data_IF_860109274670
#
_entry.id   IF_860109274670
#
_cell.length_a   1.000
_cell.length_b   1.000
_cell.length_c   1.000
_cell.angle_alpha   90.00
_cell.angle_beta   90.00
_cell.angle_gamma   90.00
#
_symmetry.space_group_name_H-M   'P 1'
#
loop_
_entity.id
_entity.type
_entity.pdbx_description
1 polymer ?
#
# COMPACT_ATOMS: atom_id res chain seq x y z
N UNK A 1 52.82 -20.51 -54.14
CA UNK A 1 51.85 -19.42 -53.95
C UNK A 1 50.65 -20.52 -53.72
N UNK A 2 50.58 -21.06 -52.29
CA UNK A 2 49.13 -22.19 -52.11
C UNK A 2 48.14 -21.33 -51.27
N UNK A 3 46.99 -21.31 -51.97
CA UNK A 3 45.93 -20.94 -51.12
C UNK A 3 45.03 -22.03 -50.59
N UNK A 4 45.07 -21.93 -49.12
CA UNK A 4 44.27 -22.73 -48.06
C UNK A 4 42.94 -22.06 -48.29
N UNK A 5 42.20 -22.86 -48.61
CA UNK A 5 40.45 -22.75 -48.05
C UNK A 5 39.87 -23.10 -46.85
N UNK A 6 39.82 -22.61 -45.88
CA UNK A 6 38.87 -23.32 -44.50
C UNK A 6 37.67 -22.75 -45.15
N UNK A 7 36.87 -24.57 -44.78
CA UNK A 7 35.90 -24.42 -44.48
C UNK A 7 34.90 -24.46 -43.40
N UNK A 8 34.22 -23.51 -42.90
CA UNK A 8 33.87 -23.26 -41.90
C UNK A 8 32.35 -24.02 -41.64
N UNK A 9 32.13 -25.24 -40.89
CA UNK A 9 31.29 -25.84 -40.72
C UNK A 9 30.00 -25.25 -39.76
N UNK A 10 29.35 -24.52 -39.83
CA UNK A 10 28.04 -24.32 -38.99
C UNK A 10 27.34 -25.33 -38.52
N UNK A 11 27.45 -25.85 -37.02
CA UNK A 11 26.55 -26.44 -36.69
C UNK A 11 25.26 -26.02 -36.02
N UNK A 12 23.92 -25.63 -36.75
CA UNK A 12 22.87 -25.01 -36.35
C UNK A 12 22.72 -26.07 -35.15
N UNK A 13 22.55 -25.71 -33.88
CA UNK A 13 21.56 -25.77 -32.69
C UNK A 13 20.14 -25.49 -32.72
N UNK A 14 19.38 -26.12 -33.11
CA UNK A 14 17.73 -25.65 -33.04
C UNK A 14 17.61 -25.53 -31.51
N UNK A 15 17.23 -24.53 -30.83
CA UNK A 15 17.05 -24.59 -29.69
C UNK A 15 15.35 -24.48 -29.73
N UNK A 16 15.28 -25.83 -29.67
CA UNK A 16 13.58 -25.76 -29.10
C UNK A 16 12.94 -25.22 -28.06
N UNK A 17 12.68 -23.61 -27.71
CA UNK A 17 11.73 -23.13 -27.08
C UNK A 17 10.61 -24.16 -26.57
N UNK A 18 10.38 -24.48 -25.74
CA UNK A 18 9.02 -25.22 -25.71
C UNK A 18 8.22 -23.90 -24.76
N UNK A 19 7.38 -23.50 -25.60
CA UNK A 19 6.46 -22.30 -24.70
C UNK A 19 5.59 -23.28 -23.72
N UNK A 20 6.33 -23.18 -22.12
CA UNK A 20 5.47 -24.10 -21.19
C UNK A 20 3.69 -22.85 -21.08
N UNK A 21 3.27 -23.39 -21.76
CA UNK A 21 1.67 -22.76 -21.80
C UNK A 21 1.31 -23.53 -20.13
N UNK A 22 1.46 -22.39 -19.33
CA UNK A 22 0.75 -22.14 -18.00
C UNK A 22 -0.86 -22.74 -17.97
N UNK A 23 -1.27 -23.46 -18.08
CA UNK A 23 -2.75 -23.72 -18.11
C UNK A 23 -3.71 -22.62 -17.01
N UNK A 24 -4.49 -21.91 -17.67
CA UNK A 24 -5.33 -20.59 -17.11
C UNK A 24 -6.32 -21.19 -15.75
N UNK A 25 -5.97 -22.66 -15.87
CA UNK A 25 -6.77 -23.30 -14.50
C UNK A 25 -6.22 -22.35 -13.68
N UNK A 26 -5.16 -21.81 -13.27
CA UNK A 26 -4.67 -21.35 -12.12
C UNK A 26 -5.32 -20.14 -11.56
N UNK A 27 -5.92 -19.60 -12.44
CA UNK A 27 -7.22 -18.56 -11.52
C UNK A 27 -8.89 -19.07 -11.33
N UNK A 28 -9.10 -20.07 -11.16
CA UNK A 28 -9.99 -21.10 -11.07
C UNK A 28 -10.01 -21.39 -9.17
N UNK A 29 -11.32 -20.55 -8.50
CA UNK A 29 -10.86 -20.57 -7.12
C UNK A 29 -10.88 -19.80 -6.37
N UNK A 30 -11.49 -18.11 -6.26
CA UNK A 30 -11.68 -17.95 -5.09
C UNK A 30 -11.45 -19.11 -4.39
N UNK A 31 -10.80 -19.31 -3.17
CA UNK A 31 -11.02 -20.32 -2.16
C UNK A 31 -12.12 -20.54 -1.57
N UNK A 32 -13.12 -21.12 -1.41
CA UNK A 32 -14.51 -21.64 -0.80
C UNK A 32 -14.13 -20.96 0.94
N UNK A 33 -12.68 -20.91 1.12
CA UNK A 33 -12.40 -20.68 2.06
C UNK A 33 -12.12 -18.98 2.44
N UNK A 34 -11.93 -18.08 1.29
CA UNK A 34 -11.76 -16.51 1.27
C UNK A 34 -13.06 -16.13 0.94
N UNK A 35 -14.09 -15.40 2.14
CA UNK A 35 -16.01 -14.75 1.81
C UNK A 35 -15.73 -14.02 3.10
N UNK A 36 -16.66 -13.07 2.46
CA UNK A 36 -17.36 -12.21 3.81
C UNK A 36 -18.27 -12.82 4.21
N UNK A 37 -18.25 -13.18 5.54
CA UNK A 37 -19.45 -14.10 6.14
C UNK A 37 -20.49 -12.61 7.11
N UNK A 38 -19.93 -11.50 7.39
CA UNK A 38 -20.65 -10.53 7.62
C UNK A 38 -20.31 -9.02 7.19
N UNK A 39 -21.67 -8.11 7.27
CA UNK A 39 -21.18 -6.88 6.72
C UNK A 39 -22.10 -5.79 7.75
N UNK A 40 -21.59 -4.82 7.88
CA UNK A 40 -22.42 -3.65 8.97
C UNK A 40 -21.96 -2.47 7.70
N UNK A 41 -23.23 -2.00 7.67
CA UNK A 41 -22.87 -0.51 7.05
C UNK A 41 -22.61 0.44 8.13
N UNK A 42 -21.12 1.01 7.80
CA UNK A 42 -20.81 2.09 8.64
C UNK A 42 -21.69 3.29 9.08
N UNK A 43 -21.40 3.80 10.75
CA UNK A 43 -22.03 4.72 10.68
C UNK A 43 -22.20 5.70 10.15
N UNK A 44 -22.96 6.87 10.06
CA UNK A 44 -22.88 8.16 9.74
C UNK A 44 -21.63 9.25 10.31
N UNK A 45 -21.15 9.47 9.53
CA UNK A 45 -20.57 10.46 9.29
C UNK A 45 -20.75 11.49 10.31
N UNK A 46 -19.68 12.03 11.33
CA UNK A 46 -20.11 13.00 11.64
C UNK A 46 -19.24 14.43 11.05
N UNK A 47 -20.43 15.23 11.38
CA UNK A 47 -19.73 16.31 9.96
C UNK A 47 -18.95 17.28 10.58
N UNK A 48 -18.49 16.87 11.77
CA UNK A 48 -17.58 18.35 12.55
C UNK A 48 -16.27 18.24 12.06
N UNK A 49 -16.30 19.43 10.92
CA UNK A 49 -15.42 20.16 10.10
C UNK A 49 -14.35 20.85 11.36
N UNK A 50 -14.44 21.18 12.34
CA UNK A 50 -13.40 21.73 13.61
C UNK A 50 -12.54 20.62 14.09
N UNK A 51 -13.60 19.54 14.60
CA UNK A 51 -12.80 18.18 15.06
C UNK A 51 -11.80 17.64 14.11
N UNK A 52 -12.33 17.73 12.43
CA UNK A 52 -11.50 16.96 11.64
C UNK A 52 -10.13 17.93 11.37
N UNK A 53 -10.08 19.41 11.27
CA UNK A 53 -9.17 20.24 11.33
C UNK A 53 -8.67 19.58 12.63
N UNK A 54 -8.86 20.07 13.79
CA UNK A 54 -7.83 19.71 15.25
C UNK A 54 -7.02 18.53 15.22
N UNK A 55 -7.75 17.51 14.76
CA UNK A 55 -7.06 16.33 14.37
C UNK A 55 -5.62 16.09 13.51
N UNK A 56 -6.30 16.95 12.51
CA UNK A 56 -4.99 17.12 10.99
C UNK A 56 -3.83 17.64 12.10
N UNK A 57 -3.77 19.09 12.36
CA UNK A 57 -3.22 20.09 13.42
C UNK A 57 -2.68 19.08 14.71
N UNK A 58 -3.20 18.20 14.88
CA UNK A 58 -2.35 17.98 16.47
C UNK A 58 -1.26 16.99 15.19
N UNK A 59 -1.72 16.03 14.77
CA UNK A 59 -0.63 14.93 14.32
C UNK A 59 0.44 15.74 13.41
N UNK A 60 0.23 16.67 12.79
CA UNK A 60 0.79 17.52 12.16
C UNK A 60 2.45 18.07 13.33
N UNK A 61 1.65 18.51 14.46
CA UNK A 61 2.45 19.24 15.24
C UNK A 61 2.98 18.39 16.29
N UNK A 62 2.99 17.10 15.98
CA UNK A 62 3.22 15.99 16.63
C UNK A 62 4.63 15.64 15.83
N UNK A 63 4.13 15.47 14.73
CA UNK A 63 5.73 15.06 13.73
C UNK A 63 6.39 16.06 13.75
N UNK A 64 6.03 17.09 13.75
CA UNK A 64 6.54 18.45 13.60
C UNK A 64 7.85 18.42 14.53
N UNK A 65 7.48 18.61 15.79
CA UNK A 65 8.35 18.30 17.27
C UNK A 65 8.79 17.45 16.90
N UNK A 66 8.70 16.23 16.28
CA UNK A 66 9.70 15.21 16.64
C UNK A 66 10.98 15.25 15.56
N UNK A 67 10.70 16.04 13.97
CA UNK A 67 11.41 16.45 13.26
C UNK A 67 12.23 17.09 13.15
N UNK A 68 11.96 18.73 14.22
CA UNK A 68 12.61 19.27 14.95
C UNK A 68 13.47 19.00 15.69
N UNK A 69 13.07 17.93 16.89
CA UNK A 69 13.96 17.46 17.53
C UNK A 69 15.12 16.56 16.92
N UNK A 70 15.24 16.24 15.79
CA UNK A 70 16.20 15.65 14.87
C UNK A 70 17.04 16.68 13.90
N UNK A 71 16.77 17.81 13.85
CA UNK A 71 17.26 18.91 13.18
C UNK A 71 17.08 18.74 11.85
N UNK A 72 15.70 18.27 11.24
CA UNK A 72 15.41 18.15 10.15
C UNK A 72 14.44 19.50 9.91
N UNK A 73 14.76 19.99 8.51
CA UNK A 73 14.40 21.15 7.83
C UNK A 73 12.92 20.89 7.59
N UNK A 74 11.98 22.00 7.57
CA UNK A 74 10.53 21.79 7.83
C UNK A 74 10.12 23.12 7.34
N UNK A 75 9.18 23.02 6.27
CA UNK A 75 8.45 24.06 6.00
C UNK A 75 7.65 24.47 7.01
N UNK A 76 7.37 25.42 7.43
CA UNK A 76 6.24 25.65 8.52
C UNK A 76 4.91 25.84 7.46
N UNK A 77 3.87 25.38 7.45
CA UNK A 77 2.59 25.25 6.65
C UNK A 77 1.82 26.55 7.25
N UNK A 78 0.75 26.89 6.53
CA UNK A 78 -0.41 27.52 6.81
C UNK A 78 -1.23 26.68 7.72
N UNK A 79 -2.47 26.81 8.70
CA UNK A 79 -3.57 26.11 8.76
C UNK A 79 -4.56 25.23 7.93
N UNK A 80 -4.15 26.12 6.49
CA UNK A 80 -4.99 25.94 4.89
C UNK A 80 -4.42 25.30 4.65
N UNK A 81 -3.12 24.87 4.70
CA UNK A 81 -2.12 23.50 3.77
C UNK A 81 -2.19 22.49 4.83
N UNK A 82 -2.28 22.24 6.02
CA UNK A 82 -3.00 21.03 6.83
C UNK A 82 -3.94 20.42 6.83
N UNK A 83 -4.86 20.94 6.25
CA UNK A 83 -6.17 20.60 6.22
C UNK A 83 -6.19 20.26 4.25
N UNK A 84 -6.05 18.93 4.62
CA UNK A 84 -5.90 18.37 3.19
C UNK A 84 -7.35 18.65 1.88
N UNK A 85 -8.48 18.47 3.61
CA UNK A 85 -10.05 19.04 2.93
C UNK A 85 -10.40 20.92 3.24
N UNK A 86 -10.88 21.48 2.47
CA UNK A 86 -11.69 22.65 2.61
C UNK A 86 -12.78 22.16 3.64
N UNK A 87 -13.63 23.30 4.27
CA UNK A 87 -14.78 23.01 4.72
C UNK A 87 -16.18 22.68 3.93
N UNK A 88 -16.03 23.19 2.90
CA UNK A 88 -17.02 23.00 1.99
C UNK A 88 -16.68 21.64 1.15
N UNK A 89 -15.36 21.45 1.13
CA UNK A 89 -14.75 19.98 0.11
C UNK A 89 -15.06 18.97 1.54
N UNK A 90 -15.19 19.30 2.73
CA UNK A 90 -15.09 18.22 3.81
C UNK A 90 -17.11 17.84 3.73
N UNK A 91 -17.72 18.75 3.75
CA UNK A 91 -19.00 19.09 4.16
C UNK A 91 -19.55 18.31 2.86
N UNK A 92 -19.28 18.95 1.77
CA UNK A 92 -19.89 18.14 0.36
C UNK A 92 -19.33 16.77 0.75
N UNK A 93 -18.22 16.03 0.87
CA UNK A 93 -17.85 14.17 1.11
C UNK A 93 -18.82 13.92 2.00
N UNK A 94 -19.20 14.42 3.01
CA UNK A 94 -19.84 14.09 4.36
C UNK A 94 -21.10 13.77 3.58
N UNK A 95 -22.03 14.37 2.52
CA UNK A 95 -23.44 13.84 2.16
C UNK A 95 -23.79 13.22 1.37
N UNK A 96 -22.82 12.73 0.32
CA UNK A 96 -23.34 11.64 -0.59
C UNK A 96 -22.19 10.91 -1.39
N UNK A 97 -22.49 10.27 -1.85
CA UNK A 97 -21.64 9.99 -2.92
C UNK A 97 -20.66 8.41 -2.77
N UNK A 98 -20.67 7.73 -1.37
CA UNK A 98 -19.65 6.47 -1.23
C UNK A 98 -20.49 5.80 0.22
N UNK A 99 -20.56 4.72 -0.92
CA UNK A 99 -21.28 3.43 0.44
C UNK A 99 -19.88 3.12 0.97
N UNK A 100 -19.65 2.59 2.44
CA UNK A 100 -18.77 2.40 3.34
C UNK A 100 -19.71 1.00 3.86
N UNK A 101 -18.86 -0.01 4.05
CA UNK A 101 -19.30 -1.29 4.55
C UNK A 101 -17.96 -1.87 5.74
N UNK A 102 -18.24 -1.74 7.01
CA UNK A 102 -17.34 -2.81 7.40
C UNK A 102 -18.18 -4.36 7.26
N UNK A 103 -16.45 -5.27 7.41
CA UNK A 103 -16.69 -6.72 6.15
C UNK A 103 -15.97 -7.37 7.57
N UNK A 104 -16.49 -8.33 7.93
CA UNK A 104 -15.68 -9.55 8.47
C UNK A 104 -15.66 -10.91 7.96
N UNK A 105 -14.46 -11.62 7.32
CA UNK A 105 -14.41 -12.29 6.23
C UNK A 105 -12.90 -13.20 6.94
N UNK A 106 -13.19 -14.21 5.84
CA UNK A 106 -12.11 -15.62 6.20
C UNK A 106 -10.78 -15.12 5.80
N UNK A 107 -9.66 -15.56 6.45
CA UNK A 107 -8.49 -15.88 6.16
C UNK A 107 -8.02 -17.07 7.13
N UNK A 108 -7.34 -17.66 6.10
CA UNK A 108 -6.90 -18.71 6.66
C UNK A 108 -7.80 -19.57 7.96
N UNK A 109 -9.17 -19.28 7.47
CA UNK A 109 -10.03 -19.84 8.40
C UNK A 109 -10.62 -18.75 9.68
N UNK A 110 -9.75 -17.87 9.87
CA UNK A 110 -9.73 -16.90 10.64
C UNK A 110 -10.68 -15.84 10.41
N UNK A 111 -11.62 -15.27 11.47
CA UNK A 111 -12.29 -14.27 11.52
C UNK A 111 -11.72 -13.01 11.21
N UNK A 112 -11.05 -12.11 10.05
CA UNK A 112 -10.64 -11.10 9.57
C UNK A 112 -11.38 -9.49 9.37
N UNK A 113 -11.31 -8.92 10.48
CA UNK A 113 -11.85 -7.07 9.97
C UNK A 113 -11.34 -6.63 9.07
N UNK A 114 -11.90 -6.26 7.64
CA UNK A 114 -11.47 -5.14 7.10
C UNK A 114 -13.05 -4.08 6.77
N UNK A 115 -12.59 -2.91 5.72
CA UNK A 115 -13.55 -2.13 5.26
C UNK A 115 -13.83 -1.71 3.85
N UNK A 116 -14.94 -1.71 3.44
CA UNK A 116 -15.47 -1.55 1.56
C UNK A 116 -15.93 -0.17 2.03
N UNK A 117 -15.30 0.40 0.51
CA UNK A 117 -16.20 1.91 0.10
C UNK A 117 -15.89 1.57 -1.29
N UNK A 118 -16.89 2.35 -1.79
CA UNK A 118 -17.32 1.70 -3.31
C UNK A 118 -18.24 3.38 -3.53
N UNK A 119 -18.03 3.80 -4.54
CA UNK A 119 -19.05 4.95 -5.70
C UNK A 119 -20.31 4.19 -4.86
N UNK A 120 -21.68 5.25 -4.45
CA UNK A 120 -22.87 5.02 -3.93
C UNK A 120 -23.50 4.11 -5.80
N UNK A 121 -23.10 4.59 -6.86
CA UNK A 121 -23.59 4.55 -8.03
C UNK A 121 -23.56 3.45 -8.63
N UNK A 122 -22.03 2.68 -8.19
CA UNK A 122 -21.61 1.31 -8.40
C UNK A 122 -22.95 -0.07 -8.56
N UNK A 123 -22.69 -0.53 -9.61
CA UNK A 123 -23.76 -1.33 -9.83
C UNK A 123 -23.08 -2.66 -10.21
N UNK A 124 -23.86 -3.79 -9.96
CA UNK A 124 -23.94 -5.48 -10.94
C UNK A 124 -23.25 -4.78 -12.09
N UNK A 125 -22.37 -5.54 -12.63
CA UNK A 125 -21.36 -5.35 -14.29
C UNK A 125 -20.86 -4.26 -14.11
N UNK A 126 -20.54 -3.00 -13.47
CA UNK A 126 -19.42 -2.65 -13.88
C UNK A 126 -18.42 -3.28 -14.17
N UNK A 127 -17.54 -2.33 -13.82
CA UNK A 127 -15.86 -2.34 -14.54
C UNK A 127 -14.93 -1.55 -13.66
N UNK A 128 -15.38 -1.58 -12.60
CA UNK A 128 -14.29 -0.75 -11.64
C UNK A 128 -13.01 -1.26 -11.27
N UNK A 129 -12.03 -0.03 -11.10
CA UNK A 129 -10.86 -0.65 -11.01
C UNK A 129 -10.58 -1.07 -9.30
N UNK A 130 -10.02 -1.60 -8.42
CA UNK A 130 -9.86 -1.80 -7.24
C UNK A 130 -8.72 -1.35 -6.43
N UNK A 131 -8.62 -0.89 -5.36
CA UNK A 131 -7.74 -0.52 -4.49
C UNK A 131 -7.82 -0.75 -3.49
N UNK A 132 -6.54 -1.75 -3.52
CA UNK A 132 -6.11 -2.69 -2.07
C UNK A 132 -5.61 -1.24 -1.09
N UNK A 133 -6.05 -1.31 0.17
CA UNK A 133 -5.73 0.19 0.91
C UNK A 133 -4.72 -0.78 1.87
N UNK A 134 -3.60 -0.27 2.37
CA UNK A 134 -2.66 -1.42 3.14
C UNK A 134 -2.40 0.10 4.59
N UNK A 135 -3.36 0.15 5.91
CA UNK A 135 -3.20 0.83 6.54
C UNK A 135 -1.41 0.30 7.35
N UNK A 136 -1.35 1.67 7.79
CA UNK A 136 -0.04 2.15 8.65
C UNK A 136 -0.38 1.57 9.93
N UNK A 137 0.59 1.74 11.22
CA UNK A 137 0.91 1.11 12.28
C UNK A 137 0.73 0.04 12.84
N UNK A 138 0.55 -0.44 13.76
CA UNK A 138 0.37 -1.88 14.27
C UNK A 138 -0.44 -2.00 15.70
N UNK A 139 -1.34 -3.02 15.73
CA UNK A 139 -2.31 -3.78 16.78
C UNK A 139 -3.49 -2.29 15.92
N UNK A 140 -3.98 -1.63 17.43
CA UNK A 140 -5.14 -0.62 17.58
C UNK A 140 -4.95 0.67 16.85
N UNK A 141 -3.59 0.71 17.06
CA UNK A 141 -2.89 1.94 16.30
C UNK A 141 -3.10 1.98 14.54
N UNK A 142 -3.37 3.51 14.36
CA UNK A 142 -4.11 3.95 12.87
C UNK A 142 -4.66 2.46 12.60
N UNK A 143 -5.83 2.17 12.77
CA UNK A 143 -6.73 0.75 12.06
C UNK A 143 -7.70 1.49 11.32
N UNK A 144 -8.00 1.16 10.59
CA UNK A 144 -9.16 1.39 9.71
C UNK A 144 -10.25 1.92 10.55
N UNK A 145 -11.22 2.81 10.12
CA UNK A 145 -12.18 3.63 10.33
C UNK A 145 -13.57 4.01 9.61
N UNK A 146 -14.70 3.90 9.82
CA UNK A 146 -15.15 5.08 8.63
C UNK A 146 -15.12 6.06 8.41
N UNK A 147 -14.42 6.87 8.96
CA UNK A 147 -14.10 8.47 9.13
C UNK A 147 -12.13 8.09 8.44
N UNK A 148 -11.77 6.82 7.67
CA UNK A 148 -10.22 6.99 7.01
C UNK A 148 -10.78 7.54 5.96
N UNK A 149 -11.74 6.83 5.43
CA UNK A 149 -12.32 7.77 4.21
C UNK A 149 -11.66 8.59 3.37
N UNK A 150 -11.62 9.78 4.69
CA UNK A 150 -10.80 11.22 3.95
C UNK A 150 -9.33 10.97 3.21
N UNK A 151 -9.05 9.89 3.75
CA UNK A 151 -7.61 9.68 3.25
C UNK A 151 -7.81 9.00 1.91
N UNK A 152 -8.47 8.70 1.42
CA UNK A 152 -8.88 8.11 -0.28
C UNK A 152 -9.90 8.52 -0.45
N UNK A 153 -11.11 9.25 -0.33
CA UNK A 153 -12.12 9.81 -1.08
C UNK A 153 -11.92 9.99 -2.34
N UNK A 154 -10.85 10.85 -2.73
CA UNK A 154 -10.64 11.25 -4.43
C UNK A 154 -10.35 9.84 -4.57
N UNK A 155 -10.13 8.74 -4.47
CA UNK A 155 -9.86 7.49 -5.19
C UNK A 155 -11.09 6.36 -5.56
N UNK A 156 -12.22 7.28 -4.37
CA UNK A 156 -13.29 6.60 -4.22
C UNK A 156 -14.19 7.35 -5.59
N UNK A 157 -14.35 8.81 -5.53
CA UNK A 157 -14.73 9.52 -6.54
C UNK A 157 -14.18 9.44 -7.45
N UNK A 158 -12.99 8.95 -7.79
CA UNK A 158 -12.15 8.77 -9.38
C UNK A 158 -13.07 7.48 -9.61
N UNK A 159 -13.73 6.72 -8.91
CA UNK A 159 -14.24 5.53 -9.51
C UNK A 159 -13.43 4.11 -9.14
N UNK A 160 -12.90 4.43 -7.81
CA UNK A 160 -11.87 2.98 -7.53
C UNK A 160 -13.10 2.46 -6.35
N UNK A 161 -12.75 0.90 -6.26
CA UNK A 161 -13.57 0.42 -5.41
C UNK A 161 -12.46 0.33 -4.38
N UNK A 162 -12.63 0.75 -2.94
CA UNK A 162 -11.36 0.79 -2.34
C UNK A 162 -11.83 -0.46 -1.16
N UNK A 163 -10.66 -1.39 -1.04
CA UNK A 163 -10.91 -2.52 0.13
C UNK A 163 -9.47 -2.20 1.12
N UNK A 164 -9.61 -2.76 2.37
CA UNK A 164 -8.74 -2.76 3.26
C UNK A 164 -9.04 -3.48 4.31
N UNK A 165 -7.55 -4.19 5.00
CA UNK A 165 -8.03 -5.10 6.07
C UNK A 165 -7.32 -4.19 7.10
N UNK A 166 -8.02 -4.75 8.86
CA UNK A 166 -7.31 -4.64 9.62
C UNK A 166 -6.13 -5.82 10.19
N UNK A 167 -6.18 -6.57 9.77
CA UNK A 167 -4.79 -7.25 9.72
C UNK A 167 -5.43 -8.18 11.05
N UNK A 168 -5.09 -9.62 10.82
CA UNK A 168 -5.63 -10.49 11.96
C UNK A 168 -5.30 -10.11 13.17
N UNK A 169 -6.32 -9.92 14.20
CA UNK A 169 -6.39 -9.79 15.83
C UNK A 169 -6.35 -8.40 16.11
N UNK A 170 -6.79 -7.50 15.12
CA UNK A 170 -7.45 -6.08 15.25
C UNK A 170 -8.60 -6.00 15.28
N UNK A 171 -8.95 -4.93 15.77
CA UNK A 171 -10.31 -4.34 16.00
C UNK A 171 -11.82 -5.71 15.92
N UNK A 172 -11.50 -6.63 16.96
CA UNK A 172 -12.13 -7.40 17.07
C UNK A 172 -12.09 -8.43 16.60
N UNK A 173 -11.13 -8.78 15.26
CA UNK A 173 -10.54 -10.19 14.80
C UNK A 173 -10.23 -10.99 15.43
N UNK A 174 -10.13 -12.22 14.81
CA UNK A 174 -9.01 -13.60 15.32
C UNK A 174 -7.92 -13.64 15.17
N UNK A 175 -7.03 -14.29 15.54
CA UNK A 175 -5.85 -14.74 15.70
C UNK A 175 -4.61 -13.58 16.18
N UNK A 176 -3.66 -13.12 15.65
CA UNK A 176 -2.57 -12.45 16.04
C UNK A 176 -1.75 -11.74 14.88
N UNK A 177 -1.49 -10.65 14.91
CA UNK A 177 -0.52 -9.79 13.64
C UNK A 177 0.60 -9.74 14.15
N UNK A 178 1.35 -10.26 12.95
CA UNK A 178 2.83 -10.98 12.72
C UNK A 178 3.74 -9.51 12.32
N UNK A 179 3.21 -8.94 11.97
CA UNK A 179 4.09 -7.43 11.27
C UNK A 179 4.69 -7.76 9.73
N UNK A 180 3.97 -8.25 9.16
CA UNK A 180 4.34 -8.65 7.57
C UNK A 180 4.20 -10.23 7.70
N UNK A 181 4.49 -10.98 8.44
CA UNK A 181 4.27 -12.49 8.61
C UNK A 181 2.80 -13.19 8.08
N UNK A 182 2.07 -13.81 8.56
CA UNK A 182 0.40 -14.72 8.28
C UNK A 182 -0.33 -13.51 8.20
N UNK A 183 -0.30 -12.60 8.31
CA UNK A 183 -0.85 -11.08 8.38
C UNK A 183 -0.76 -10.90 6.66
N UNK A 184 -0.06 -10.77 6.07
CA UNK A 184 0.21 -10.89 4.58
C UNK A 184 -1.18 -11.89 4.14
N UNK A 185 -1.23 -12.84 4.27
CA UNK A 185 -2.25 -13.71 3.57
C UNK A 185 -3.35 -13.18 4.10
N UNK A 186 -3.71 -12.73 5.03
CA UNK A 186 -5.06 -11.34 4.95
C UNK A 186 -5.15 -10.73 4.06
N UNK A 187 -3.88 -10.18 3.86
CA UNK A 187 -3.63 -9.20 2.21
C UNK A 187 -4.76 -9.78 0.99
N UNK A 188 -4.04 -11.21 0.89
CA UNK A 188 -3.96 -11.40 -0.36
C UNK A 188 -5.41 -11.96 -0.29
N UNK A 189 -6.07 -12.17 0.67
CA UNK A 189 -7.68 -12.98 0.63
C UNK A 189 -8.65 -11.57 0.37
N UNK A 190 -8.37 -10.60 1.12
CA UNK A 190 -8.87 -9.64 0.94
C UNK A 190 -9.17 -9.18 -0.20
N UNK A 191 -7.92 -8.45 -1.07
CA UNK A 191 -7.59 -8.58 -2.42
C UNK A 191 -8.68 -9.55 -3.37
N UNK A 192 -8.54 -11.05 -3.17
CA UNK A 192 -9.03 -12.05 -3.91
C UNK A 192 -10.74 -11.52 -3.78
N UNK A 193 -11.52 -11.44 -2.34
CA UNK A 193 -12.69 -11.46 -2.18
C UNK A 193 -12.91 -9.54 -3.04
N UNK A 194 -12.36 -8.48 -2.92
CA UNK A 194 -12.38 -7.43 -3.53
C UNK A 194 -12.60 -7.56 -5.07
N UNK A 195 -11.75 -8.75 -5.99
CA UNK A 195 -11.42 -8.95 -7.12
C UNK A 195 -12.63 -10.02 -7.42
N UNK A 196 -13.77 -10.50 -6.62
CA UNK A 196 -15.00 -11.22 -6.40
C UNK A 196 -16.39 -10.12 -6.07
N UNK A 197 -15.77 -9.22 -6.18
CA UNK A 197 -17.24 -8.13 -6.21
C UNK A 197 -17.82 -8.08 -7.68
N UNK A 198 -19.08 -8.15 -7.57
CA UNK A 198 -19.61 -8.14 -8.96
C UNK A 198 -19.43 -6.64 -10.16
N UNK A 199 -19.17 -5.28 -9.31
CA UNK A 199 -18.60 -4.10 -9.93
C UNK A 199 -17.86 -4.41 -10.40
N UNK A 200 -16.66 -5.07 -9.60
CA UNK A 200 -14.65 -4.81 -9.90
C UNK A 200 -14.68 -5.29 -11.75
N UNK A 201 -13.68 -5.16 -12.09
CA UNK A 201 -12.73 -5.54 -12.77
C UNK A 201 -11.65 -6.41 -12.43
N UNK A 202 -11.74 -7.58 -12.49
CA UNK A 202 -10.25 -8.20 -11.38
C UNK A 202 -9.34 -8.19 -12.09
N UNK A 203 -9.08 -7.26 -13.13
CA UNK A 203 -7.54 -7.65 -13.91
C UNK A 203 -7.11 -6.03 -13.65
N UNK A 204 -8.09 -5.60 -12.79
CA UNK A 204 -7.68 -3.48 -12.32
C UNK A 204 -7.30 -3.77 -10.86
N UNK A 205 -6.22 -4.09 -10.41
CA UNK A 205 -5.91 -4.25 -9.09
C UNK A 205 -4.95 -3.13 -9.02
N UNK A 206 -5.05 -2.18 -8.06
CA UNK A 206 -3.62 -1.50 -7.47
C UNK A 206 -3.46 -1.21 -5.85
N UNK A 207 -2.60 -1.16 -5.62
CA UNK A 207 -2.22 -1.07 -4.03
C UNK A 207 -2.15 0.66 -3.59
N UNK A 208 -1.97 1.31 -2.56
CA UNK A 208 -1.52 2.12 -1.99
C UNK A 208 -1.70 1.72 -0.54
N UNK A 209 -0.21 1.69 0.09
CA UNK A 209 -0.09 1.64 1.28
C UNK A 209 0.71 3.00 2.20
N UNK A 210 0.14 3.19 3.46
CA UNK A 210 1.02 4.85 4.03
C UNK A 210 1.79 3.85 5.26
N UNK A 211 2.96 3.89 5.65
CA UNK A 211 4.44 3.98 6.51
C UNK A 211 4.46 2.26 6.40
N UNK A 212 3.91 1.13 7.16
CA UNK A 212 4.04 -0.30 7.67
C UNK A 212 3.27 -0.71 6.18
N UNK A 213 2.06 0.02 5.98
CA UNK A 213 1.26 -0.08 5.08
C UNK A 213 1.84 -0.37 3.63
N UNK A 214 2.38 0.50 3.27
CA UNK A 214 3.55 0.30 1.90
C UNK A 214 4.53 -1.09 2.22
N UNK A 215 5.14 -1.51 3.01
CA UNK A 215 5.89 -2.61 3.67
C UNK A 215 4.76 -3.63 3.43
N UNK A 216 3.44 -3.69 3.95
CA UNK A 216 2.64 -4.79 3.71
C UNK A 216 2.46 -4.80 2.06
N UNK A 217 1.85 -3.64 1.36
CA UNK A 217 1.99 -3.70 -0.30
C UNK A 217 3.08 -4.23 -0.77
N UNK A 218 4.22 -4.30 -0.70
CA UNK A 218 5.41 -4.49 -1.33
C UNK A 218 5.31 -6.19 -0.84
N UNK A 219 5.24 -6.73 0.27
CA UNK A 219 5.05 -7.84 0.71
C UNK A 219 4.33 -9.02 -0.02
N UNK A 220 3.15 -8.00 -0.18
CA UNK A 220 1.95 -8.78 -0.89
C UNK A 220 2.17 -8.85 -2.35
N UNK A 221 2.49 -7.94 -2.81
CA UNK A 221 3.21 -8.03 -4.25
C UNK A 221 4.61 -8.97 -4.43
N UNK A 222 5.27 -9.42 -3.37
CA UNK A 222 5.88 -10.41 -3.67
C UNK A 222 5.20 -11.59 -3.18
N UNK A 223 4.45 -11.79 -2.36
CA UNK A 223 3.53 -13.29 -2.46
C UNK A 223 2.33 -13.56 -3.43
N UNK A 224 2.61 -12.81 -4.80
CA UNK A 224 1.75 -12.31 -5.63
C UNK A 224 0.63 -12.09 -6.19
N UNK A 225 0.08 -10.91 -4.81
CA UNK A 225 -1.16 -10.17 -4.92
C UNK A 225 -0.65 -9.41 -7.08
N UNK A 226 -1.27 -9.48 -7.48
CA UNK A 226 -1.94 -8.90 -8.81
C UNK A 226 -1.57 -7.82 -8.72
N UNK A 227 -1.05 -7.07 -8.58
CA UNK A 227 -1.06 -5.65 -8.52
C UNK A 227 -1.19 -4.73 -9.94
N UNK A 228 -1.22 -4.29 -10.71
CA UNK A 228 -0.84 -3.61 -12.14
C UNK A 228 -0.18 -2.26 -11.44
N UNK A 229 -0.12 -1.45 -10.55
CA UNK A 229 0.58 -0.59 -9.97
C UNK A 229 0.63 -0.05 -8.32
N UNK A 230 1.79 -0.02 -7.84
CA UNK A 230 1.89 0.37 -6.12
C UNK A 230 1.93 1.44 -6.12
N UNK A 231 1.55 2.00 -4.87
CA UNK A 231 1.97 3.58 -4.64
C UNK A 231 2.33 3.25 -3.10
N UNK A 232 3.39 3.84 -2.31
CA UNK A 232 3.81 3.78 -0.80
C UNK A 232 3.75 5.15 -0.92
N UNK A 233 3.27 5.45 0.94
CA UNK A 233 3.72 7.05 1.35
C UNK A 233 4.49 6.70 2.47
N UNK A 234 5.16 7.09 2.57
CA UNK A 234 6.26 6.98 3.68
C UNK A 234 6.86 5.66 4.19
N UNK A 235 7.27 4.86 3.37
CA UNK A 235 7.29 3.24 3.50
C UNK A 235 8.30 2.98 4.26
N UNK A 236 8.58 2.36 5.35
CA UNK A 236 10.02 1.23 5.56
C UNK A 236 10.26 0.43 4.18
N UNK A 237 11.51 0.52 4.05
CA UNK A 237 11.74 0.06 2.66
C UNK A 237 12.69 -1.27 3.02
N UNK A 238 13.61 -0.88 4.34
CA UNK A 238 14.67 -2.08 4.60
C UNK A 238 14.92 -1.48 6.60
N UNK A 239 14.02 -2.85 7.26
CA UNK A 239 14.01 -2.58 8.53
C UNK A 239 15.11 -2.60 9.89
N UNK A 240 16.23 -3.44 8.83
CA UNK A 240 17.85 -3.64 9.47
C UNK A 240 18.22 -2.19 9.77
N UNK A 241 18.00 -1.20 8.89
CA UNK A 241 18.05 0.27 9.09
C UNK A 241 17.99 0.88 10.40
N UNK A 242 16.69 0.32 10.68
CA UNK A 242 16.39 0.65 11.91
C UNK A 242 17.03 0.21 13.12
N UNK A 243 17.93 -1.11 12.96
CA UNK A 243 18.64 -1.77 14.19
C UNK A 243 20.15 -0.87 14.14
N UNK A 244 20.74 -0.16 12.83
CA UNK A 244 21.99 0.43 12.46
C UNK A 244 21.25 1.24 13.07
N UNK A 245 20.60 2.05 13.40
CA UNK A 245 20.38 3.63 13.69
C UNK A 245 20.11 3.18 15.07
N UNK A 246 19.84 2.08 16.05
CA UNK A 246 19.46 1.90 17.20
C UNK A 246 17.98 2.68 17.55
N UNK A 247 16.75 2.73 16.33
CA UNK A 247 15.34 2.46 16.15
C UNK A 247 15.02 1.82 17.09
N UNK A 248 14.77 2.48 18.76
CA UNK A 248 14.02 1.31 20.16
C UNK A 248 12.45 1.14 19.54
N UNK A 249 11.83 2.40 18.58
CA UNK A 249 10.13 2.12 18.18
C UNK A 249 10.17 1.05 17.17
N UNK A 250 10.73 0.86 16.35
CA UNK A 250 10.05 -0.03 15.55
C UNK A 250 10.74 -1.21 15.31
N UNK A 251 12.56 -1.69 16.23
CA UNK A 251 13.12 -2.80 16.85
C UNK A 251 11.50 -3.84 18.36
N UNK A 252 11.28 -2.02 18.77
CA UNK A 252 10.18 -2.68 20.22
C UNK A 252 9.10 -3.45 19.39
N UNK A 253 8.05 -2.62 18.57
CA UNK A 253 7.00 -3.60 17.60
C UNK A 253 7.25 -4.80 17.26
N UNK A 254 8.96 -4.88 16.08
CA UNK A 254 9.28 -6.32 15.55
C UNK A 254 9.47 -7.02 16.47
N UNK A 255 10.43 -7.02 17.50
CA UNK A 255 10.34 -8.00 18.69
C UNK A 255 9.03 -8.38 19.20
N UNK A 256 8.01 -7.53 19.65
CA UNK A 256 7.32 -7.60 20.00
C UNK A 256 5.67 -8.80 19.58
N UNK A 257 5.96 -8.46 18.01
CA UNK A 257 5.18 -9.03 17.28
C UNK A 257 5.46 -10.07 15.78
N UNK A 258 6.88 -10.31 15.49
CA UNK A 258 7.22 -11.49 14.80
C UNK A 258 7.82 -12.57 15.93
N UNK A 259 7.25 -13.60 15.57
CA UNK A 259 7.40 -14.70 15.76
C UNK A 259 8.51 -14.95 15.65
N UNK A 260 9.53 -15.69 16.87
CA UNK A 260 10.49 -16.13 16.87
C UNK A 260 11.64 -15.29 16.68
N UNK A 261 11.47 -14.48 16.42
CA UNK A 261 11.99 -12.36 16.37
C UNK A 261 13.69 -12.70 16.92
N UNK A 262 14.02 -12.99 18.88
CA UNK A 262 14.97 -13.13 19.30
C UNK A 262 15.97 -14.28 18.92
N UNK A 263 15.50 -15.27 18.25
CA UNK A 263 16.42 -16.45 18.02
C UNK A 263 16.95 -15.64 16.36
N UNK A 264 16.52 -15.46 15.45
CA UNK A 264 17.19 -14.40 14.44
C UNK A 264 16.57 -13.23 14.43
N UNK A 265 17.03 -12.34 14.58
CA UNK A 265 16.51 -10.87 14.30
C UNK A 265 17.07 -10.35 12.79
N UNK A 266 17.99 -10.85 12.24
CA UNK A 266 18.36 -10.21 10.98
C UNK A 266 17.59 -10.70 9.62
N UNK A 267 17.26 -12.10 10.25
CA UNK A 267 16.23 -13.25 9.06
C UNK A 267 15.00 -12.47 9.27
N UNK A 268 14.77 -12.16 10.56
CA UNK A 268 12.90 -11.39 10.46
C UNK A 268 12.88 -10.07 10.40
N UNK A 269 13.97 -9.16 10.23
CA UNK A 269 13.91 -7.89 9.31
C UNK A 269 14.17 -7.91 7.99
N UNK A 270 15.08 -9.08 7.91
CA UNK A 270 15.74 -8.78 6.15
C UNK A 270 14.05 -9.48 5.03
N UNK A 271 13.23 -10.19 5.84
CA UNK A 271 12.20 -10.85 5.41
C UNK A 271 10.97 -9.87 4.85
N UNK A 272 10.86 -8.49 6.01
CA UNK A 272 10.27 -7.70 6.07
C UNK A 272 10.94 -6.19 4.87
N UNK A 273 11.86 -6.30 4.31
CA UNK A 273 12.46 -5.40 3.78
C UNK A 273 12.61 -5.68 2.16
N UNK A 274 12.39 -4.84 1.92
CA UNK A 274 11.85 -4.82 0.48
C UNK A 274 12.96 -4.52 -0.29
N UNK A 275 14.22 -3.67 0.25
CA UNK A 275 15.55 -3.87 -0.22
C UNK A 275 16.08 -5.19 -0.18
N UNK A 276 16.02 -6.09 0.71
CA UNK A 276 16.39 -7.09 0.64
C UNK A 276 16.52 -7.62 -0.46
N UNK A 277 14.90 -8.26 -1.01
CA UNK A 277 14.62 -8.65 -2.20
C UNK A 277 13.62 -7.76 -3.67
N UNK A 278 14.53 -6.40 -3.80
CA UNK A 278 13.53 -6.15 -4.49
C UNK A 278 13.66 -6.40 -6.26
N UNK A 279 14.30 -7.37 -6.17
CA UNK A 279 14.45 -7.93 -7.57
C UNK A 279 13.12 -8.95 -7.98
N UNK A 280 12.46 -9.16 -6.64
CA UNK A 280 11.80 -10.23 -6.60
C UNK A 280 10.08 -8.98 -7.31
N UNK A 281 10.36 -8.09 -7.10
CA UNK A 281 9.09 -7.18 -7.34
C UNK A 281 9.14 -7.41 -9.39
N UNK A 282 7.67 -7.19 -9.13
CA UNK A 282 6.75 -6.94 -10.91
C UNK A 282 6.55 -6.11 -11.01
N UNK A 283 5.43 -5.52 -10.19
CA UNK A 283 4.69 -4.18 -10.26
C UNK A 283 5.49 -2.97 -10.34
N UNK A 284 4.80 -1.93 -11.01
CA UNK A 284 5.56 -1.10 -11.11
C UNK A 284 5.70 -0.25 -9.09
N UNK A 285 6.55 0.43 -9.11
CA UNK A 285 6.15 1.01 -7.62
C UNK A 285 6.39 2.83 -7.35
N UNK A 286 5.65 3.61 -7.25
CA UNK A 286 5.44 4.84 -7.18
C UNK A 286 6.15 5.44 -5.28
N UNK A 287 7.04 5.92 -5.26
CA UNK A 287 7.45 5.75 -3.70
C UNK A 287 7.33 7.32 -3.33
N UNK A 288 6.71 8.01 -2.73
CA UNK A 288 6.05 8.93 -2.07
C UNK A 288 6.46 9.00 -0.42
N UNK A 289 7.29 10.34 -0.21
CA UNK A 289 8.37 10.27 1.15
C UNK A 289 8.50 12.09 1.20
N UNK A 290 8.14 12.20 3.03
CA UNK A 290 8.59 13.52 3.72
C UNK A 290 10.13 13.43 3.31
N UNK A 291 10.35 14.80 3.03
CA UNK A 291 11.84 14.96 3.63
C UNK A 291 11.93 14.97 4.70
N UNK A 292 10.90 15.62 5.38
CA UNK A 292 11.11 16.05 6.98
C UNK A 292 10.49 14.54 7.91
N UNK A 293 10.51 13.35 7.57
CA UNK A 293 9.95 12.68 7.64
C UNK A 293 10.73 11.84 9.37
N UNK A 294 10.29 12.21 10.25
CA UNK A 294 11.32 12.02 11.97
C UNK A 294 11.03 10.25 12.23
N UNK A 295 10.36 9.23 11.45
CA UNK A 295 9.46 8.42 11.84
C UNK A 295 9.79 7.44 11.27
N UNK A 296 9.83 7.43 9.28
CA UNK A 296 10.91 6.61 8.79
C UNK A 296 11.83 7.74 7.63
N UNK A 297 12.87 7.34 7.51
CA UNK A 297 13.90 8.43 7.24
C UNK A 297 14.06 8.41 5.70
N UNK A 298 13.74 9.64 4.75
CA UNK A 298 14.15 9.23 3.72
C UNK A 298 15.31 8.84 3.16
N UNK A 299 15.98 9.42 3.78
CA UNK A 299 17.81 9.11 3.72
C UNK A 299 17.84 7.23 3.71
N UNK A 300 17.54 7.08 4.77
CA UNK A 300 17.38 5.46 5.04
C UNK A 300 16.46 4.23 4.61
N UNK A 301 15.41 4.87 3.99
CA UNK A 301 14.69 3.90 3.02
C UNK A 301 13.99 4.62 1.77
N UNK A 302 13.65 5.39 1.17
CA UNK A 302 13.25 5.98 -0.04
C UNK A 302 14.53 6.40 -0.91
N UNK A 303 15.64 7.10 -1.12
CA UNK A 303 16.65 6.87 -1.68
C UNK A 303 17.34 5.90 -2.02
N UNK A 304 17.56 5.19 -0.89
CA UNK A 304 18.50 3.39 -1.30
C UNK A 304 17.23 2.72 -2.13
N UNK A 305 16.21 2.91 -1.86
CA UNK A 305 15.39 1.59 -2.16
C UNK A 305 15.23 2.26 -4.29
N UNK A 306 14.86 3.55 -3.92
CA UNK A 306 14.49 3.68 -5.65
C UNK A 306 16.07 3.82 -6.40
N UNK A 307 17.14 4.14 -5.77
CA UNK A 307 18.37 3.88 -6.15
C UNK A 307 18.53 1.79 -6.37
N UNK A 308 18.38 1.28 -5.78
CA UNK A 308 17.79 -0.43 -6.24
C UNK A 308 17.24 -0.68 -7.08
N UNK A 309 15.97 0.00 -6.83
CA UNK A 309 15.08 -0.22 -8.11
C UNK A 309 15.86 0.36 -9.26
N UNK A 310 16.08 1.02 -9.67
CA UNK A 310 16.66 1.91 -10.72
C UNK A 310 18.53 0.78 -11.63
N UNK A 311 18.60 0.28 -10.50
CA UNK A 311 19.82 -1.04 -10.69
C UNK A 311 19.52 -1.83 -11.70
N UNK A 312 18.32 -2.13 -10.76
CA UNK A 312 17.47 -3.65 -11.29
C UNK A 312 17.21 -3.20 -12.47
N UNK A 313 16.31 -2.07 -12.79
CA UNK A 313 15.95 -1.68 -13.88
C UNK A 313 14.61 -1.86 -14.45
N UNK A 314 13.78 -2.07 -12.70
CA UNK A 314 12.42 -1.88 -12.44
C UNK A 314 11.75 -0.56 -12.30
N UNK A 315 10.85 -0.70 -13.27
CA UNK A 315 9.40 0.57 -13.24
C UNK A 315 9.13 1.27 -11.71
N UNK A 316 9.59 1.94 -11.78
CA UNK A 316 9.51 3.22 -10.55
C UNK A 316 9.86 4.68 -10.91
N UNK A 317 8.63 5.44 -9.73
CA UNK A 317 8.79 7.02 -9.86
C UNK A 317 9.64 7.28 -8.01
N UNK A 318 9.70 8.52 -7.67
CA UNK A 318 10.50 8.39 -6.82
C UNK A 318 9.84 9.74 -6.21
N UNK A 319 9.09 10.37 -5.42
CA UNK A 319 8.86 11.84 -5.04
C UNK A 319 9.07 12.21 -3.81
N UNK A 320 10.27 13.11 -3.24
CA UNK A 320 10.46 13.47 -1.92
C UNK A 320 9.92 14.98 -1.76
N UNK A 321 8.93 15.38 -0.63
CA UNK A 321 8.38 16.14 -0.54
C UNK A 321 8.99 16.97 0.09
N UNK A 322 9.78 17.63 -0.16
CA UNK A 322 10.65 18.52 0.64
C UNK A 322 10.10 19.37 1.81
N UNK A 323 10.64 18.84 2.98
CA UNK A 323 9.86 19.96 4.50
C UNK A 323 8.52 19.47 5.35
N UNK A 324 7.79 18.59 3.67
CA UNK A 324 6.75 17.78 4.58
C UNK A 324 7.13 16.58 5.73
N UNK A 325 6.21 15.99 6.41
CA UNK A 325 6.44 14.91 7.63
C UNK A 325 5.76 13.40 7.71
N UNK A 326 6.06 12.66 8.03
CA UNK A 326 5.86 10.96 7.52
C UNK A 326 4.14 11.27 7.01
N UNK A 327 3.11 11.86 7.14
CA UNK A 327 1.87 11.77 6.77
C UNK A 327 1.73 12.24 5.60
N UNK A 328 2.94 13.52 5.12
CA UNK A 328 2.48 14.13 4.21
C UNK A 328 1.19 14.95 3.86
N UNK A 329 1.30 16.12 5.08
CA UNK A 329 -0.28 16.42 5.64
C UNK A 329 -0.07 17.79 4.81
N UNK A 330 1.12 18.26 4.57
CA UNK A 330 1.28 19.79 3.51
C UNK A 330 0.99 19.14 2.12
N UNK A 331 1.19 18.57 1.59
CA UNK A 331 1.15 17.99 0.37
C UNK A 331 0.46 17.15 -0.17
N UNK A 332 -0.70 16.47 0.89
CA UNK A 332 -1.74 15.77 0.88
C UNK A 332 -2.66 15.65 -0.23
N UNK A 333 -2.77 16.89 -1.04
CA UNK A 333 -3.50 17.13 -2.31
C UNK A 333 -2.53 16.77 -3.84
N UNK A 334 -1.21 16.85 -3.87
CA UNK A 334 -0.43 16.98 -4.53
C UNK A 334 -0.13 15.24 -4.52
N UNK A 335 0.08 14.76 -3.54
CA UNK A 335 0.70 13.09 -3.07
C UNK A 335 -0.89 12.01 -3.78
N UNK A 336 -2.52 12.81 -3.87
CA UNK A 336 -3.32 11.98 -4.14
C UNK A 336 -3.24 11.81 -5.74
N UNK A 337 -3.15 13.43 -6.35
CA UNK A 337 -3.03 13.43 -7.91
C UNK A 337 -1.81 12.59 -8.21
N UNK A 338 -0.65 12.57 -7.86
CA UNK A 338 0.58 11.59 -8.30
C UNK A 338 0.41 10.23 -8.20
N UNK A 339 -0.62 10.08 -6.91
CA UNK A 339 -1.14 8.44 -6.73
C UNK A 339 -2.16 8.28 -7.93
N UNK A 340 -3.25 8.97 -8.17
CA UNK A 340 -3.99 8.98 -9.49
C UNK A 340 -3.35 8.55 -11.05
N UNK A 341 -2.34 9.55 -11.48
CA UNK A 341 -1.86 9.80 -12.30
C UNK A 341 -0.77 8.20 -12.58
N UNK A 342 -0.63 8.18 -11.41
CA UNK A 342 0.63 6.92 -11.46
C UNK A 342 -0.27 5.69 -11.83
N UNK A 343 -1.62 5.42 -11.18
CA UNK A 343 -2.44 4.28 -11.72
C UNK A 343 -2.86 4.06 -13.08
N UNK A 344 -3.28 5.58 -13.61
CA UNK A 344 -4.03 5.37 -14.66
C UNK A 344 -2.90 5.28 -15.96
N UNK A 345 -1.15 5.74 -15.49
CA UNK A 345 -0.84 5.36 -16.62
C UNK A 345 -0.62 3.28 -16.73
N UNK A 346 -0.87 2.96 -15.71
CA UNK A 346 -0.56 1.47 -15.93
C UNK A 346 -2.41 0.81 -16.10
N UNK A 347 -3.37 1.60 -16.13
CA UNK A 347 -4.90 1.01 -16.11
C UNK A 347 -5.20 0.98 -17.52
N UNK A 348 -4.87 0.23 -18.43
CA UNK A 348 -5.22 0.26 -20.11
C UNK A 348 -6.64 0.71 -20.66
N UNK A 349 -7.72 0.31 -19.26
CA UNK A 349 -9.11 0.36 -19.63
C UNK A 349 -9.72 1.57 -19.18
N UNK A 350 -9.51 2.89 -18.60
CA UNK A 350 -9.80 3.66 -17.98
C UNK A 350 -9.48 4.46 -19.44
N UNK A 351 -11.02 5.61 -19.94
CA UNK A 351 -10.76 6.90 -20.62
C UNK A 351 -9.92 7.82 -20.27
N UNK A 352 -9.00 8.24 -21.21
CA UNK A 352 -8.20 9.30 -21.10
C UNK A 352 -8.90 10.68 -20.73
N UNK A 353 -8.58 11.12 -20.14
CA UNK A 353 -8.97 12.39 -19.35
C UNK A 353 -9.66 13.22 -20.49
#
# INVERSE_FOLDING_TARGET
MMTVRVRVWMIGVALWFAAATVPVSALETASAADRIVARETCPARDPDYADYRSRQMANYRQEAKAAKSQGLAMSPPTVAEVSILSEAEYLARGASGITCERITYLSDGLKVIGYLWRPDTARDGDRLPLLVFHRGGALEDSKLRPNTQFGFDRFVRAGYVVIGTQYRGNDGGEGREEFGGADVRDVLAVTRIGQALPYVDPRRVFALGYSRGGMMALLAARAGAPHLAIATVGAPTDLRSARAAADTGSLATARRLIPGFDADPDGALSARSAMAWAEELRAPVLILHGGADPIVSAAAHALPFAARLRELGKVHDLVVFEGDTHGLQISGRERDERILEWFRRFDAGLPSP
#
